data_IF_019825217416
#
_entry.id   IF_019825217416
#
_cell.length_a   1.000
_cell.length_b   1.000
_cell.length_c   1.000
_cell.angle_alpha   90.00
_cell.angle_beta   90.00
_cell.angle_gamma   90.00
#
_symmetry.space_group_name_H-M   'P 1'
#
loop_
_entity.id
_entity.type
_entity.pdbx_description
1 polymer ?
#
# COMPACT_ATOMS: atom_id res chain seq x y z
N UNK A 1 15.66 -3.70 39.14
CA UNK A 1 14.38 -5.13 39.03
C UNK A 1 13.58 -4.28 38.43
N UNK A 2 12.70 -2.96 39.46
CA UNK A 2 11.44 -3.06 38.62
C UNK A 2 11.53 -2.07 37.35
N UNK A 3 12.98 -1.64 36.74
CA UNK A 3 13.35 -0.67 35.77
C UNK A 3 13.63 -1.44 34.67
N UNK A 4 13.76 -3.19 35.06
CA UNK A 4 13.69 -4.14 33.40
C UNK A 4 12.57 -4.64 33.83
N UNK A 5 11.12 -4.57 34.38
CA UNK A 5 10.05 -5.15 34.16
C UNK A 5 9.00 -3.56 33.11
N UNK A 6 9.40 -2.66 33.61
CA UNK A 6 8.85 -1.25 33.18
C UNK A 6 8.96 -1.72 31.38
N UNK A 7 10.90 -1.88 31.56
CA UNK A 7 11.10 -1.78 29.90
C UNK A 7 11.03 -3.41 29.26
N UNK A 8 10.23 -4.23 29.79
CA UNK A 8 9.70 -5.51 29.23
C UNK A 8 8.10 -4.94 28.53
N UNK A 9 7.80 -4.29 30.00
CA UNK A 9 5.85 -3.86 29.64
C UNK A 9 5.93 -2.84 28.19
N UNK A 10 6.84 -2.22 28.17
CA UNK A 10 6.64 -0.98 27.35
C UNK A 10 7.32 -1.57 26.04
N UNK A 11 8.00 -2.45 25.92
CA UNK A 11 8.64 -3.14 24.88
C UNK A 11 7.37 -4.30 24.36
N UNK A 12 6.53 -4.52 25.17
CA UNK A 12 5.51 -5.79 24.61
C UNK A 12 4.08 -4.63 24.05
N UNK A 13 4.22 -3.03 24.43
CA UNK A 13 3.74 -2.43 24.19
C UNK A 13 3.66 -1.94 23.06
N UNK A 14 4.85 -1.87 22.43
CA UNK A 14 5.52 -1.30 21.12
C UNK A 14 4.96 -2.42 20.25
N UNK A 15 5.04 -3.72 20.52
CA UNK A 15 5.26 -4.57 19.63
C UNK A 15 3.52 -4.79 19.08
N UNK A 16 2.65 -4.59 20.27
CA UNK A 16 1.37 -4.57 19.52
C UNK A 16 0.89 -3.68 19.47
N UNK A 17 1.48 -2.45 18.77
CA UNK A 17 0.83 -1.04 18.55
C UNK A 17 1.89 -2.00 17.29
N UNK A 18 2.91 -2.32 17.19
CA UNK A 18 3.56 -2.36 15.59
C UNK A 18 2.80 -3.46 14.98
N UNK A 19 2.17 -4.27 15.29
CA UNK A 19 1.42 -5.33 14.92
C UNK A 19 0.03 -4.95 14.14
N UNK A 20 -0.57 -3.98 15.28
CA UNK A 20 -1.86 -3.29 14.97
C UNK A 20 -1.23 -2.61 13.79
N UNK A 21 -0.86 -1.92 13.35
CA UNK A 21 -0.51 -0.61 12.43
C UNK A 21 0.04 -1.77 11.16
N UNK A 22 0.56 -2.83 10.94
CA UNK A 22 0.70 -3.91 10.03
C UNK A 22 -0.27 -4.45 9.98
N UNK A 23 -1.52 -4.86 10.93
CA UNK A 23 -2.75 -5.19 10.10
C UNK A 23 -3.54 -4.48 9.59
N UNK A 24 -3.71 -2.83 9.87
CA UNK A 24 -4.15 -2.34 9.60
C UNK A 24 -3.54 -1.34 8.05
N UNK A 25 -2.18 -1.79 7.41
CA UNK A 25 -2.05 -1.30 6.15
C UNK A 25 -2.59 -2.69 5.66
N UNK A 26 -2.82 -3.37 5.96
CA UNK A 26 -3.69 -4.87 5.24
C UNK A 26 -4.34 -3.93 4.55
N UNK A 27 -5.47 -3.45 4.95
CA UNK A 27 -7.10 -3.05 5.00
C UNK A 27 -7.15 -1.80 3.71
N UNK A 28 -5.58 -1.18 3.76
CA UNK A 28 -5.52 0.03 2.92
C UNK A 28 -5.27 -0.25 1.70
N UNK A 29 -6.09 0.34 0.50
CA UNK A 29 -5.77 -0.09 -0.52
C UNK A 29 -5.93 1.36 -1.66
N UNK A 30 -5.16 1.38 -2.68
CA UNK A 30 -4.91 2.41 -3.86
C UNK A 30 -5.56 2.02 -5.26
N UNK A 31 -6.17 2.06 -5.79
CA UNK A 31 -6.36 1.77 -7.25
C UNK A 31 -6.10 3.15 -8.23
N UNK A 32 -5.00 2.50 -9.32
CA UNK A 32 -4.66 3.65 -9.88
C UNK A 32 -4.65 2.95 -11.44
N UNK A 33 -4.63 4.42 -12.14
CA UNK A 33 -5.19 3.62 -13.81
C UNK A 33 -4.24 4.38 -14.53
N UNK A 34 -3.76 4.44 -15.81
CA UNK A 34 -3.28 4.65 -17.20
C UNK A 34 -4.04 4.67 -18.23
N UNK A 35 -3.97 5.24 -19.22
CA UNK A 35 -4.32 5.75 -20.81
C UNK A 35 -5.72 5.81 -20.51
N UNK A 36 -6.21 6.80 -19.89
CA UNK A 36 -7.81 6.78 -19.19
C UNK A 36 -8.53 6.01 -18.88
N UNK A 37 -8.09 4.97 -18.25
CA UNK A 37 -8.67 3.69 -17.73
C UNK A 37 -8.30 2.54 -18.05
N UNK A 38 -7.54 2.50 -19.49
CA UNK A 38 -7.36 1.14 -20.60
C UNK A 38 -6.47 0.36 -19.41
N UNK A 39 -6.02 1.00 -18.14
CA UNK A 39 -5.00 -0.77 -17.26
C UNK A 39 -5.07 0.12 -16.04
N UNK A 40 -5.57 -0.88 -14.83
CA UNK A 40 -5.61 -0.27 -13.61
C UNK A 40 -5.28 -1.29 -12.99
N UNK A 41 -4.52 -0.91 -11.71
CA UNK A 41 -4.09 -1.69 -10.84
C UNK A 41 -4.49 -1.33 -9.20
N UNK A 42 -4.45 -2.60 -8.40
CA UNK A 42 -5.06 -1.87 -7.10
C UNK A 42 -3.15 -2.52 -6.14
N UNK A 43 -2.93 -1.72 -4.93
CA UNK A 43 -2.02 -1.88 -4.37
C UNK A 43 -2.23 -1.45 -2.94
N UNK A 44 -2.43 -2.43 -2.11
CA UNK A 44 -2.07 -2.40 -0.77
C UNK A 44 -1.59 -1.93 0.12
N UNK A 45 -1.23 -1.58 1.34
CA UNK A 45 -0.02 -0.84 2.11
C UNK A 45 0.98 -1.91 2.86
N UNK A 46 1.01 -2.52 2.29
CA UNK A 46 2.09 -3.63 1.88
C UNK A 46 2.95 -3.60 0.99
N UNK A 47 2.29 -2.63 -0.17
CA UNK A 47 2.82 -2.53 -1.47
C UNK A 47 3.15 -3.62 -1.94
N UNK A 48 2.20 -4.47 -1.84
CA UNK A 48 1.71 -5.72 -2.61
C UNK A 48 0.51 -5.24 -4.05
N UNK A 49 1.05 -5.76 -4.99
CA UNK A 49 -0.44 -5.65 -5.96
C UNK A 49 -1.69 -6.72 -5.95
N UNK A 50 -2.59 -6.46 -5.76
CA UNK A 50 -3.59 -7.25 -5.69
C UNK A 50 -4.09 -7.83 -6.88
N UNK A 51 -4.49 -6.47 -8.02
CA UNK A 51 -5.28 -7.06 -9.27
C UNK A 51 -4.20 -6.18 -10.24
N UNK A 52 -4.74 -6.47 -11.66
CA UNK A 52 -4.02 -5.79 -12.76
C UNK A 52 -5.37 -6.37 -13.54
N UNK A 53 -5.94 -4.69 -14.02
CA UNK A 53 -6.99 -5.36 -15.11
C UNK A 53 -6.54 -4.81 -16.22
N UNK A 54 -6.83 -4.74 -17.47
CA UNK A 54 -6.27 -4.77 -18.67
C UNK A 54 -7.69 -4.87 -19.54
N UNK A 55 -8.22 -3.39 -20.24
CA UNK A 55 -9.41 -3.61 -21.34
C UNK A 55 -8.97 -4.02 -22.95
N UNK A 56 -9.89 -4.84 -22.50
CA UNK A 56 -9.90 -5.99 -23.95
C UNK A 56 -9.46 -5.22 -25.30
N UNK A 57 -9.76 -3.89 -25.71
CA UNK A 57 -9.72 -3.42 -26.70
C UNK A 57 -7.80 -2.93 -26.74
N UNK A 58 -7.27 -3.38 -25.74
CA UNK A 58 -5.75 -3.19 -26.19
C UNK A 58 -4.79 -4.55 -26.11
N UNK A 59 -5.77 -5.49 -25.88
CA UNK A 59 -5.11 -6.75 -25.48
C UNK A 59 -3.73 -7.50 -26.59
N UNK A 60 -4.12 -6.98 -27.89
CA UNK A 60 -3.70 -7.03 -29.01
C UNK A 60 -1.96 -6.07 -29.07
N UNK A 61 -2.31 -5.06 -28.32
CA UNK A 61 -1.20 -4.42 -28.69
C UNK A 61 -0.50 -4.69 -27.13
N UNK A 62 1.04 -5.42 -27.04
CA UNK A 62 1.75 -5.63 -26.28
C UNK A 62 2.11 -4.83 -25.76
N UNK A 63 3.26 -3.95 -26.37
CA UNK A 63 4.05 -2.58 -26.43
C UNK A 63 3.07 -1.95 -25.28
N UNK A 64 2.00 -1.44 -25.72
CA UNK A 64 0.81 -0.42 -25.41
C UNK A 64 0.81 -0.91 -23.54
N UNK A 65 0.01 -1.89 -24.08
CA UNK A 65 -0.03 -3.13 -22.67
C UNK A 65 0.99 -3.04 -21.34
N UNK A 66 2.24 -3.04 -21.82
CA UNK A 66 3.54 -2.79 -20.76
C UNK A 66 3.56 -2.16 -20.63
N UNK A 67 3.72 -0.90 -21.35
CA UNK A 67 4.17 0.79 -21.28
C UNK A 67 3.02 1.16 -20.12
N UNK A 68 1.63 0.76 -20.19
CA UNK A 68 0.57 1.33 -19.61
C UNK A 68 0.72 0.66 -18.22
N UNK A 69 0.78 -0.69 -18.14
CA UNK A 69 1.38 -1.59 -16.35
C UNK A 69 2.11 -1.01 -15.92
N UNK A 70 3.08 -0.67 -16.49
CA UNK A 70 4.61 0.28 -15.85
C UNK A 70 3.88 1.32 -15.28
N UNK A 71 3.18 1.95 -16.08
CA UNK A 71 2.75 3.46 -16.18
C UNK A 71 1.92 3.50 -14.23
N UNK A 72 0.51 2.55 -15.07
CA UNK A 72 -0.11 2.50 -13.48
C UNK A 72 0.03 2.18 -12.34
N UNK A 73 1.38 1.27 -12.14
CA UNK A 73 2.14 0.75 -11.49
C UNK A 73 3.03 1.92 -10.32
N UNK A 74 3.74 2.55 -11.15
CA UNK A 74 4.65 3.51 -10.77
C UNK A 74 3.23 4.28 -10.01
N UNK A 75 2.37 4.95 -10.44
CA UNK A 75 1.31 6.11 -10.24
C UNK A 75 0.91 5.36 -8.62
N UNK A 76 0.26 4.09 -9.04
CA UNK A 76 -0.06 3.17 -7.58
C UNK A 76 0.98 3.17 -6.31
N UNK A 77 2.23 3.00 -6.69
CA UNK A 77 3.06 3.28 -5.51
C UNK A 77 3.74 4.49 -5.02
N UNK A 78 3.07 5.63 -5.92
CA UNK A 78 3.40 6.74 -5.04
C UNK A 78 2.26 7.24 -4.41
N UNK A 79 1.51 6.86 -5.16
CA UNK A 79 -0.15 7.55 -4.47
C UNK A 79 -0.33 6.32 -2.46
N UNK A 80 0.09 5.43 -3.11
CA UNK A 80 -0.15 4.28 -1.52
C UNK A 80 1.21 4.21 -0.74
N UNK A 81 2.22 5.19 -0.93
CA UNK A 81 3.42 5.62 -0.59
C UNK A 81 2.75 7.16 0.75
N UNK A 82 2.14 8.21 -0.06
CA UNK A 82 1.48 9.27 0.16
C UNK A 82 -0.07 8.73 1.46
N UNK A 83 -0.78 7.49 1.34
CA UNK A 83 -2.02 6.83 1.95
C UNK A 83 -1.01 6.79 3.14
N UNK A 84 0.11 5.82 3.39
CA UNK A 84 0.27 5.15 4.07
C UNK A 84 0.93 5.89 5.46
N UNK A 85 1.28 7.06 4.65
CA UNK A 85 2.23 8.05 5.64
C UNK A 85 0.85 9.13 5.95
N UNK A 86 -0.18 9.36 5.48
CA UNK A 86 -1.07 10.45 6.05
C UNK A 86 -1.66 9.32 7.27
N UNK A 87 -1.93 7.74 7.00
CA UNK A 87 -2.62 6.81 7.70
C UNK A 87 -1.70 7.01 8.91
N UNK A 88 -0.08 6.88 9.11
CA UNK A 88 0.80 6.84 10.43
C UNK A 88 0.72 8.06 10.69
N UNK A 89 0.42 9.22 10.66
CA UNK A 89 0.10 10.41 10.88
C UNK A 89 -0.77 10.43 11.96
N UNK A 90 -2.02 9.81 11.58
CA UNK A 90 -2.83 9.82 12.15
C UNK A 90 -2.93 9.27 13.73
N UNK A 91 -2.14 8.00 13.42
CA UNK A 91 -2.21 6.96 14.55
C UNK A 91 -0.84 7.27 15.47
N UNK A 92 -0.07 8.41 14.98
CA UNK A 92 1.27 8.66 15.93
C UNK A 92 0.50 10.38 16.64
N UNK A 93 -0.34 10.75 16.03
CA UNK A 93 -1.33 12.36 16.74
C UNK A 93 -2.37 11.92 17.67
N UNK A 94 -2.29 10.42 17.66
CA UNK A 94 -3.71 9.87 18.66
C UNK A 94 -3.08 9.09 19.84
#
# INVERSE_FOLDING_TARGET
MLDMMKMMGKFKEAQEKMKKIKDELDTIEVSSDSGAGLVKVVVNGKKEFISVEIDESILNEKDMVQDLVVAASNKALKEIDIKIKEHMKVLINT
#
